data_IF_263617254288
#
_entry.id   IF_263617254288
#
_cell.length_a   1.000
_cell.length_b   1.000
_cell.length_c   1.000
_cell.angle_alpha   90.00
_cell.angle_beta   90.00
_cell.angle_gamma   90.00
#
_symmetry.space_group_name_H-M   'P 1'
#
loop_
_entity.id
_entity.type
_entity.pdbx_description
1 polymer ?
#
# COMPACT_ATOMS: atom_id res chain seq x y z
N UNK A 1 14.13 25.21 -11.51
CA UNK A 1 12.94 24.86 -12.21
C UNK A 1 13.19 25.87 -13.25
N UNK A 2 13.64 26.82 -13.85
CA UNK A 2 14.11 27.42 -15.05
C UNK A 2 14.54 26.78 -15.70
N UNK A 3 15.75 25.98 -15.66
CA UNK A 3 16.50 25.22 -16.55
C UNK A 3 15.32 24.30 -17.08
N UNK A 4 14.47 23.41 -16.11
CA UNK A 4 13.42 22.28 -17.29
C UNK A 4 12.50 23.32 -17.86
N UNK A 5 11.88 24.65 -17.47
CA UNK A 5 10.65 24.89 -17.80
C UNK A 5 11.27 25.65 -19.85
N UNK A 6 12.49 25.65 -19.33
CA UNK A 6 13.49 26.45 -20.65
C UNK A 6 13.64 25.00 -21.24
N UNK A 7 14.19 24.12 -21.53
CA UNK A 7 14.18 22.83 -21.84
C UNK A 7 12.97 22.49 -22.44
N UNK A 8 11.41 22.91 -21.79
CA UNK A 8 10.23 22.36 -22.24
C UNK A 8 10.54 23.07 -23.52
N UNK A 9 10.16 24.52 -23.24
CA UNK A 9 10.32 25.23 -24.36
C UNK A 9 11.02 25.74 -25.67
N UNK A 10 11.97 24.40 -25.50
CA UNK A 10 13.46 24.13 -26.47
C UNK A 10 13.01 22.62 -26.53
N UNK A 11 11.67 21.86 -26.48
CA UNK A 11 11.24 20.67 -27.05
C UNK A 11 12.51 19.58 -26.77
N UNK A 12 13.45 19.54 -25.97
CA UNK A 12 14.32 18.43 -25.92
C UNK A 12 13.54 17.39 -24.72
N UNK A 13 12.59 17.79 -23.81
CA UNK A 13 12.27 16.64 -22.84
C UNK A 13 10.91 16.39 -23.37
N UNK A 14 10.60 15.10 -23.60
CA UNK A 14 9.68 14.00 -23.83
C UNK A 14 8.16 14.65 -23.00
N UNK A 15 7.28 15.00 -23.23
CA UNK A 15 6.39 14.87 -22.24
C UNK A 15 6.05 13.64 -21.11
N UNK A 16 6.44 12.70 -21.55
CA UNK A 16 6.50 11.74 -20.55
C UNK A 16 7.57 11.67 -19.33
N UNK A 17 8.30 11.75 -19.92
CA UNK A 17 9.64 12.33 -18.99
C UNK A 17 9.35 13.35 -18.36
N UNK A 18 8.64 14.53 -18.22
CA UNK A 18 8.39 15.69 -18.20
C UNK A 18 7.39 14.89 -16.65
N UNK A 19 6.31 14.23 -17.05
CA UNK A 19 4.91 13.70 -16.12
C UNK A 19 5.76 12.68 -15.36
N UNK A 20 6.58 11.86 -15.04
CA UNK A 20 7.71 10.86 -14.49
C UNK A 20 8.21 11.82 -13.59
N UNK A 21 8.99 13.44 -14.27
CA UNK A 21 9.69 14.03 -12.60
C UNK A 21 8.61 14.64 -12.53
N UNK A 22 7.59 15.43 -12.33
CA UNK A 22 6.59 15.47 -11.60
C UNK A 22 6.37 14.96 -10.38
N UNK A 23 5.90 13.49 -10.98
CA UNK A 23 5.32 12.94 -10.63
C UNK A 23 5.77 11.77 -9.54
N UNK A 24 7.32 11.85 -9.54
CA UNK A 24 8.46 11.66 -9.20
C UNK A 24 8.57 13.01 -7.85
N UNK A 25 8.87 13.99 -7.69
CA UNK A 25 8.50 14.93 -6.82
C UNK A 25 7.15 14.87 -5.87
N UNK A 26 6.32 14.68 -6.55
CA UNK A 26 5.06 14.46 -5.48
C UNK A 26 4.91 12.86 -4.76
N UNK A 27 5.45 11.94 -5.63
CA UNK A 27 5.77 10.82 -4.29
C UNK A 27 6.71 11.45 -3.41
N UNK A 28 7.47 12.03 -3.46
CA UNK A 28 9.01 12.53 -2.38
C UNK A 28 8.23 13.76 -1.25
N UNK A 29 6.66 14.07 -1.43
CA UNK A 29 6.71 15.24 -0.84
C UNK A 29 4.95 14.42 -0.30
N UNK A 30 4.95 13.56 -0.25
CA UNK A 30 3.86 13.18 1.04
C UNK A 30 3.67 13.17 2.02
N UNK A 31 2.63 13.62 2.83
CA UNK A 31 2.86 14.62 3.83
C UNK A 31 1.02 13.75 4.43
N UNK A 32 0.96 13.91 5.78
CA UNK A 32 -0.48 12.85 6.28
C UNK A 32 -1.49 14.47 5.93
N UNK A 33 -2.32 13.86 5.05
CA UNK A 33 -3.92 14.61 4.93
C UNK A 33 -4.62 14.30 6.40
N UNK A 34 -4.53 15.13 7.13
CA UNK A 34 -5.20 15.16 8.59
C UNK A 34 -6.53 15.64 8.11
N UNK A 35 -6.98 16.56 7.02
CA UNK A 35 -8.33 16.97 6.32
C UNK A 35 -9.22 15.51 5.76
N UNK A 36 -8.55 14.19 5.69
CA UNK A 36 -9.49 13.17 4.91
C UNK A 36 -9.09 11.89 6.09
N UNK A 37 -10.67 11.97 6.58
CA UNK A 37 -10.89 10.68 7.14
C UNK A 37 -11.54 9.79 6.68
N UNK A 38 -11.91 8.34 7.74
CA UNK A 38 -12.70 7.68 6.64
C UNK A 38 -13.67 7.27 8.09
N UNK A 39 -15.36 6.99 8.07
CA UNK A 39 -16.14 7.09 9.15
C UNK A 39 -17.01 6.45 8.69
N UNK A 40 -17.35 5.22 9.53
CA UNK A 40 -18.88 4.62 9.22
C UNK A 40 -19.92 5.57 9.98
N UNK A 41 -19.71 6.53 11.22
CA UNK A 41 -20.94 7.17 11.44
C UNK A 41 -20.89 8.82 10.68
N UNK A 42 -22.06 9.21 10.51
CA UNK A 42 -22.59 10.38 9.52
C UNK A 42 -21.74 11.54 10.69
N UNK A 43 -21.27 12.59 10.26
CA UNK A 43 -20.68 13.73 10.69
C UNK A 43 -21.85 13.86 11.38
N UNK A 44 -22.06 14.31 12.50
CA UNK A 44 -22.94 14.60 13.57
C UNK A 44 -22.16 16.66 13.40
N UNK A 45 -23.33 17.57 12.89
CA UNK A 45 -23.31 18.83 12.55
C UNK A 45 -22.71 19.46 13.37
N UNK A 46 -22.49 19.20 14.63
CA UNK A 46 -22.05 20.01 15.82
C UNK A 46 -20.43 19.81 16.53
N UNK A 47 -19.54 18.85 15.72
CA UNK A 47 -18.56 18.41 16.10
C UNK A 47 -17.53 18.15 15.34
N UNK A 48 -17.39 19.05 13.97
CA UNK A 48 -16.73 17.95 12.72
C UNK A 48 -15.12 17.45 13.16
N UNK A 49 -14.21 18.71 14.46
CA UNK A 49 -12.53 18.14 14.28
C UNK A 49 -12.93 17.39 15.48
N UNK A 50 -13.85 17.03 16.49
CA UNK A 50 -13.64 15.50 16.92
C UNK A 50 -13.94 14.05 15.73
N UNK A 51 -14.33 14.24 15.10
CA UNK A 51 -15.17 13.39 13.72
C UNK A 51 -13.46 13.03 13.03
N UNK A 52 -13.36 14.13 12.71
CA UNK A 52 -12.03 13.95 12.30
C UNK A 52 -10.82 13.22 12.96
N UNK A 53 -10.95 13.84 14.40
CA UNK A 53 -9.57 12.85 15.26
C UNK A 53 -10.34 11.56 15.28
N UNK A 54 -11.64 11.38 15.58
CA UNK A 54 -11.73 9.86 16.09
C UNK A 54 -12.80 9.13 14.62
N UNK A 55 -12.82 9.21 13.79
CA UNK A 55 -13.34 8.72 12.72
C UNK A 55 -12.78 7.33 12.57
N UNK A 56 -13.45 6.66 12.84
CA UNK A 56 -13.91 5.40 12.92
C UNK A 56 -14.22 4.34 11.67
N UNK A 57 -13.39 3.70 10.49
CA UNK A 57 -13.50 2.94 9.57
C UNK A 57 -14.10 1.47 9.95
N UNK A 58 -13.66 1.20 10.96
CA UNK A 58 -14.40 -0.43 11.54
C UNK A 58 -14.23 -0.18 13.20
N UNK A 59 -15.20 -0.68 13.81
CA UNK A 59 -15.24 -1.06 15.17
C UNK A 59 -14.04 -1.50 15.53
N UNK A 60 -13.46 -2.79 15.56
CA UNK A 60 -11.82 -3.38 15.28
C UNK A 60 -10.91 -2.67 14.39
N UNK A 61 -9.86 -2.89 14.93
CA UNK A 61 -8.81 -2.53 13.56
C UNK A 61 -8.95 -2.96 12.42
N UNK A 62 -8.61 -2.49 11.32
CA UNK A 62 -8.27 -2.80 10.17
C UNK A 62 -7.08 -3.38 9.68
N UNK A 63 -7.54 -4.56 8.92
CA UNK A 63 -6.57 -5.58 8.83
C UNK A 63 -5.65 -5.38 7.56
N UNK A 64 -6.40 -5.22 6.35
CA UNK A 64 -6.46 -5.31 4.94
C UNK A 64 -7.15 -3.81 4.32
N UNK A 65 -6.19 -3.33 3.45
CA UNK A 65 -6.73 -2.56 2.55
C UNK A 65 -6.59 -2.37 0.92
N UNK A 66 -6.95 -2.39 0.01
CA UNK A 66 -7.02 -2.25 -1.13
C UNK A 66 -7.45 -1.12 -1.69
N UNK A 67 -7.23 -0.41 -3.43
CA UNK A 67 -7.83 0.27 -4.12
C UNK A 67 -8.25 -0.03 -5.56
N UNK A 68 -8.79 0.57 -5.85
CA UNK A 68 -9.29 -0.24 -7.51
C UNK A 68 -8.23 0.27 -8.12
N UNK A 69 -7.92 -0.59 -8.89
CA UNK A 69 -6.44 -0.55 -10.22
C UNK A 69 -7.14 -0.14 -11.34
N UNK A 70 -8.53 0.06 -11.62
CA UNK A 70 -9.08 0.51 -12.81
C UNK A 70 -9.06 2.41 -12.99
N UNK A 71 -9.91 2.41 -11.72
CA UNK A 71 -9.71 4.16 -12.15
C UNK A 71 -9.27 4.93 -10.69
N UNK A 72 -9.22 4.02 -9.75
CA UNK A 72 -8.87 4.30 -8.30
C UNK A 72 -9.71 5.26 -7.12
N UNK A 73 -10.89 4.91 -7.77
CA UNK A 73 -11.97 5.27 -7.31
C UNK A 73 -12.49 4.55 -5.74
N UNK A 74 -12.62 3.34 -5.95
CA UNK A 74 -13.05 2.42 -4.63
C UNK A 74 -11.90 2.18 -3.54
N UNK A 75 -12.47 2.21 -2.61
CA UNK A 75 -11.32 1.51 -1.36
C UNK A 75 -12.04 0.51 -1.06
N UNK A 76 -11.38 -1.31 -0.98
CA UNK A 76 -11.73 -2.06 0.04
C UNK A 76 -11.27 -2.16 1.34
N UNK A 77 -11.82 -2.11 2.29
CA UNK A 77 -11.34 -2.60 3.83
C UNK A 77 -11.74 -3.68 4.34
N UNK A 78 -11.26 -4.44 4.89
CA UNK A 78 -11.20 -5.54 5.68
C UNK A 78 -10.94 -5.30 7.39
N UNK A 79 -11.93 -5.51 8.46
CA UNK A 79 -11.96 -5.48 9.82
C UNK A 79 -11.53 -6.91 10.58
N UNK A 80 -10.88 -6.83 11.82
CA UNK A 80 -10.79 -7.65 12.74
C UNK A 80 -11.82 -8.73 13.00
N UNK A 81 -12.73 -7.58 12.70
CA UNK A 81 -14.41 -7.89 13.26
C UNK A 81 -15.37 -8.80 11.88
N UNK A 82 -14.43 -8.68 11.32
CA UNK A 82 -14.98 -9.66 10.12
C UNK A 82 -16.02 -9.11 9.07
N UNK A 83 -15.96 -7.58 9.20
CA UNK A 83 -16.50 -6.07 8.60
C UNK A 83 -15.81 -5.52 7.14
N UNK A 84 -16.90 -5.84 6.15
CA UNK A 84 -15.99 -5.40 4.93
C UNK A 84 -16.51 -4.05 4.77
N UNK A 85 -15.88 -3.03 4.24
CA UNK A 85 -16.01 -1.34 3.87
C UNK A 85 -15.75 -1.22 2.27
N UNK A 86 -16.44 -0.86 1.90
CA UNK A 86 -16.31 -0.20 -0.08
C UNK A 86 -17.10 1.38 0.38
N UNK A 87 -15.53 2.16 -0.31
CA UNK A 87 -15.19 3.18 0.39
C UNK A 87 -15.39 4.52 -1.10
N UNK A 88 -16.13 5.44 -1.49
CA UNK A 88 -16.09 5.92 -2.75
C UNK A 88 -15.16 7.50 -2.75
N UNK A 89 -13.73 7.61 -2.89
CA UNK A 89 -12.87 8.26 -2.82
C UNK A 89 -13.27 9.65 -3.65
N UNK A 90 -14.11 9.49 -4.58
CA UNK A 90 -14.27 10.54 -5.86
C UNK A 90 -15.36 11.30 -4.71
N UNK A 91 -16.97 10.53 -4.06
CA UNK A 91 -17.83 11.66 -3.39
C UNK A 91 -17.40 12.95 -3.48
N UNK A 92 -17.97 13.90 -4.15
CA UNK A 92 -17.83 15.17 -3.86
C UNK A 92 -18.68 15.80 -2.47
N UNK A 93 -18.08 16.11 -1.99
CA UNK A 93 -17.94 17.31 -0.71
C UNK A 93 -18.57 18.58 -1.10
N UNK A 94 -19.42 19.25 -0.49
CA UNK A 94 -20.64 20.11 -0.87
C UNK A 94 -19.43 21.28 -0.61
N UNK A 95 -18.47 21.33 0.75
CA UNK A 95 -17.85 22.58 0.82
C UNK A 95 -16.09 21.83 0.27
N UNK A 96 -15.30 23.36 -0.74
CA UNK A 96 -14.43 23.81 -0.99
C UNK A 96 -13.41 23.44 -1.01
N UNK A 97 -13.13 23.80 0.49
CA UNK A 97 -11.71 23.78 1.42
C UNK A 97 -11.91 22.94 2.65
N UNK A 98 -13.06 22.59 3.38
CA UNK A 98 -12.88 21.76 4.60
C UNK A 98 -12.92 20.55 4.45
N UNK A 99 -12.33 19.81 5.37
CA UNK A 99 -12.32 18.43 5.63
C UNK A 99 -13.19 17.46 5.05
N UNK A 100 -12.90 16.73 5.05
CA UNK A 100 -13.78 15.29 3.88
C UNK A 100 -13.28 14.18 4.63
N UNK A 101 -14.75 14.21 5.02
CA UNK A 101 -14.96 12.79 5.68
C UNK A 101 -15.64 12.07 4.72
N UNK A 102 -15.16 10.71 4.71
CA UNK A 102 -15.86 9.65 3.67
C UNK A 102 -16.03 8.86 4.05
N UNK A 103 -18.10 8.68 3.90
CA UNK A 103 -18.55 7.89 4.61
C UNK A 103 -19.05 6.20 3.39
N UNK A 104 -19.12 5.10 3.83
CA UNK A 104 -18.76 3.68 3.17
C UNK A 104 -20.14 3.70 2.20
N UNK A 105 -19.85 3.15 0.98
CA UNK A 105 -20.85 3.33 0.28
C UNK A 105 -21.65 2.45 -0.14
N UNK A 106 -20.96 0.78 1.14
CA UNK A 106 -21.44 -0.19 1.39
C UNK A 106 -20.81 -0.47 2.68
N UNK A 107 -21.34 -1.45 3.73
CA UNK A 107 -20.63 -2.20 4.60
C UNK A 107 -21.35 -3.17 5.13
N UNK A 108 -20.93 -4.43 4.92
CA UNK A 108 -21.27 -5.69 5.31
C UNK A 108 -20.77 -5.96 7.14
N UNK A 109 -21.41 -5.74 7.95
CA UNK A 109 -21.36 -5.89 9.16
C UNK A 109 -21.95 -7.01 9.04
N UNK A 110 -21.40 -7.99 10.71
CA UNK A 110 -21.08 -8.96 10.89
C UNK A 110 -22.58 -9.64 10.91
N UNK A 111 -22.63 -10.87 10.35
CA UNK A 111 -24.36 -11.99 10.72
C UNK A 111 -24.33 -12.83 11.40
N UNK A 112 -22.43 -13.10 12.11
CA UNK A 112 -23.02 -13.86 13.44
C UNK A 112 -22.70 -13.59 14.93
N UNK A 113 -23.32 -13.52 15.68
CA UNK A 113 -22.63 -12.98 16.96
C UNK A 113 -22.15 -13.87 17.54
N UNK A 114 -21.80 -15.60 17.17
CA UNK A 114 -21.46 -15.97 18.23
C UNK A 114 -19.79 -16.27 17.69
N UNK A 115 -18.97 -16.19 16.52
CA UNK A 115 -17.73 -16.28 16.31
C UNK A 115 -17.13 -15.36 15.24
N UNK A 116 -16.29 -14.87 15.88
CA UNK A 116 -15.23 -13.68 15.45
C UNK A 116 -14.23 -14.40 14.86
N UNK A 117 -14.06 -14.33 13.94
CA UNK A 117 -12.60 -14.32 13.09
C UNK A 117 -12.41 -13.05 12.33
N UNK A 118 -11.26 -12.67 11.95
CA UNK A 118 -10.98 -11.24 11.35
C UNK A 118 -10.71 -11.63 10.18
N UNK A 119 -11.08 -10.78 9.37
CA UNK A 119 -10.66 -10.55 7.66
C UNK A 119 -8.51 -10.55 7.94
N UNK A 120 -8.17 -11.23 7.03
CA UNK A 120 -6.40 -11.39 6.99
C UNK A 120 -6.39 -10.67 6.06
N UNK A 121 -6.91 -10.67 4.23
CA UNK A 121 -6.48 -9.98 3.26
C UNK A 121 -7.42 -9.49 2.41
N UNK A 122 -7.42 -8.09 1.78
CA UNK A 122 -8.84 -8.33 0.73
C UNK A 122 -8.40 -7.70 -0.16
N UNK A 123 -8.55 -8.54 -1.47
CA UNK A 123 -8.30 -7.76 -2.84
C UNK A 123 -9.24 -7.49 -3.85
N UNK A 124 -9.11 -6.74 -4.56
CA UNK A 124 -10.19 -7.20 -5.91
C UNK A 124 -9.49 -8.11 -7.03
N UNK A 125 -10.63 -8.42 -7.32
CA UNK A 125 -10.60 -8.69 -8.86
C UNK A 125 -9.64 -8.36 -9.94
N UNK A 126 -8.37 -9.19 -10.52
CA UNK A 126 -7.36 -8.02 -11.50
C UNK A 126 -8.28 -7.57 -12.52
N UNK A 127 -9.21 -7.75 -13.44
CA UNK A 127 -10.13 -8.10 -14.39
C UNK A 127 -11.27 -7.63 -14.34
N UNK A 128 -11.97 -7.28 -13.35
CA UNK A 128 -12.93 -7.17 -13.03
C UNK A 128 -13.25 -6.40 -11.94
N UNK A 129 -13.57 -4.61 -11.95
CA UNK A 129 -13.55 -4.24 -10.42
C UNK A 129 -15.45 -4.34 -9.59
N UNK A 130 -16.14 -5.73 -10.47
CA UNK A 130 -17.00 -6.12 -9.79
C UNK A 130 -17.45 -7.00 -9.01
N UNK A 131 -15.61 -7.56 -9.25
CA UNK A 131 -15.41 -8.70 -8.24
C UNK A 131 -13.94 -8.39 -6.94
N UNK A 132 -14.70 -8.87 -5.58
CA UNK A 132 -13.63 -9.11 -4.82
C UNK A 132 -13.59 -10.22 -3.76
N UNK A 133 -11.96 -10.12 -3.46
CA UNK A 133 -11.95 -11.78 -2.24
C UNK A 133 -11.92 -11.41 -1.26
N UNK A 134 -11.84 -11.46 0.00
CA UNK A 134 -11.63 -12.17 1.30
C UNK A 134 -10.85 -13.12 1.85
N UNK A 135 -9.88 -13.39 2.23
CA UNK A 135 -9.73 -14.84 2.99
C UNK A 135 -9.54 -13.79 4.91
N UNK A 136 -10.04 -15.11 5.09
CA UNK A 136 -10.13 -15.15 6.97
C UNK A 136 -9.51 -15.81 7.83
N UNK A 137 -9.91 -15.49 9.26
CA UNK A 137 -9.21 -16.48 10.17
C UNK A 137 -10.10 -17.62 10.35
N UNK A 138 -11.19 -17.94 9.69
CA UNK A 138 -12.46 -18.79 9.46
C UNK A 138 -11.85 -19.74 8.40
N UNK A 139 -10.93 -20.14 8.06
CA UNK A 139 -10.15 -20.86 7.07
C UNK A 139 -11.03 -20.81 5.50
N UNK A 140 -11.60 -19.99 5.78
CA UNK A 140 -12.32 -19.43 4.28
C UNK A 140 -11.77 -18.51 3.29
N UNK A 141 -12.01 -18.55 1.69
CA UNK A 141 -11.08 -17.71 0.94
C UNK A 141 -13.01 -17.44 0.30
N UNK A 142 -13.92 -15.96 0.26
CA UNK A 142 -14.63 -15.61 -0.49
C UNK A 142 -14.61 -14.85 -0.93
N UNK A 143 -15.64 -15.18 -2.38
CA UNK A 143 -15.67 -14.26 -3.49
C UNK A 143 -16.94 -13.25 -3.42
N UNK A 144 -17.12 -12.27 -3.58
CA UNK A 144 -18.22 -11.21 -3.65
C UNK A 144 -18.34 -10.32 -4.80
N UNK A 145 -19.59 -10.16 -4.94
CA UNK A 145 -19.64 -8.93 -5.62
C UNK A 145 -19.78 -7.85 -4.93
N UNK A 146 -19.14 -6.46 -5.90
CA UNK A 146 -19.06 -5.45 -5.13
C UNK A 146 -20.60 -4.30 -4.74
N UNK A 147 -21.18 -4.67 -5.92
CA UNK A 147 -22.78 -4.18 -6.52
C UNK A 147 -23.39 -4.38 -4.73
N UNK A 148 -23.58 -5.39 -4.48
CA UNK A 148 -24.92 -5.92 -3.52
C UNK A 148 -23.71 -6.51 -2.25
N UNK A 149 -22.26 -6.66 -1.96
CA UNK A 149 -21.91 -7.02 -1.19
C UNK A 149 -22.12 -8.21 -0.52
N UNK A 150 -22.71 -9.17 -1.38
CA UNK A 150 -22.86 -10.31 -1.06
C UNK A 150 -22.07 -11.64 -1.69
N UNK A 151 -21.94 -12.59 -0.63
CA UNK A 151 -21.19 -13.76 -1.02
C UNK A 151 -21.50 -14.39 -2.47
N UNK A 152 -20.80 -14.35 -3.54
CA UNK A 152 -21.26 -15.35 -4.48
C UNK A 152 -20.86 -16.88 -4.22
N UNK A 153 -19.49 -17.27 -3.66
CA UNK A 153 -18.81 -18.44 -3.54
C UNK A 153 -17.97 -18.28 -2.30
N UNK A 154 -18.18 -19.55 -1.61
CA UNK A 154 -17.19 -19.45 -0.29
C UNK A 154 -16.44 -20.92 -0.53
N UNK A 155 -14.92 -20.82 -0.50
CA UNK A 155 -14.02 -22.17 -0.41
C UNK A 155 -13.49 -22.03 0.87
N UNK A 156 -13.79 -23.74 1.40
CA UNK A 156 -12.63 -23.75 2.94
C UNK A 156 -11.43 -24.50 2.36
N UNK A 157 -10.41 -23.93 3.26
CA UNK A 157 -9.07 -24.69 3.10
C UNK A 157 -8.81 -24.97 4.29
N UNK A 158 -9.68 -25.29 5.28
CA UNK A 158 -9.39 -25.92 6.25
C UNK A 158 -7.87 -26.03 7.25
N UNK A 159 -7.86 -24.58 7.03
CA UNK A 159 -6.46 -24.15 7.64
C UNK A 159 -6.26 -22.60 7.72
N UNK A 160 -6.34 -21.61 8.77
CA UNK A 160 -6.20 -19.97 8.83
C UNK A 160 -5.27 -19.46 7.23
N UNK A 161 -6.04 -18.67 6.77
CA UNK A 161 -5.10 -17.97 5.38
C UNK A 161 -4.89 -16.54 5.90
N UNK A 162 -3.73 -16.40 6.17
CA UNK A 162 -3.23 -15.40 6.03
C UNK A 162 -2.67 -14.31 5.11
N UNK A 163 -3.12 -14.73 3.71
CA UNK A 163 -2.39 -13.88 2.76
C UNK A 163 -3.04 -14.69 1.14
N UNK A 164 -3.73 -13.98 0.73
CA UNK A 164 -4.20 -14.26 -0.66
C UNK A 164 -3.36 -13.36 -1.50
N UNK A 165 -3.17 -14.41 -2.87
CA UNK A 165 -2.90 -13.30 -4.52
C UNK A 165 -3.25 -13.79 -5.45
N UNK A 166 -3.56 -13.18 -6.28
CA UNK A 166 -4.22 -13.02 -7.86
C UNK A 166 -3.01 -12.51 -8.73
N UNK A 167 -2.88 -13.18 -10.25
CA UNK A 167 -2.02 -12.49 -11.15
C UNK A 167 -3.02 -11.63 -11.95
N UNK A 168 -2.19 -10.48 -12.19
CA UNK A 168 -2.99 -9.48 -12.62
C UNK A 168 -2.85 -9.77 -14.14
N UNK A 169 -2.37 -10.37 -14.68
CA UNK A 169 -2.39 -10.90 -16.19
C UNK A 169 -2.89 -11.79 -16.57
N UNK A 170 -3.10 -12.59 -16.00
CA UNK A 170 -3.09 -14.51 -16.07
C UNK A 170 -4.75 -14.77 -16.86
N UNK A 171 -4.72 -15.52 -17.91
CA UNK A 171 -5.69 -16.19 -18.24
C UNK A 171 -6.49 -17.11 -17.56
N UNK A 172 -5.68 -17.78 -16.44
CA UNK A 172 -6.40 -18.55 -15.16
C UNK A 172 -6.67 -18.01 -14.18
N UNK A 173 -7.71 -18.38 -13.77
CA UNK A 173 -8.33 -18.36 -12.32
C UNK A 173 -7.66 -18.56 -11.16
N UNK A 174 -6.81 -18.92 -11.00
CA UNK A 174 -6.12 -19.45 -9.86
C UNK A 174 -5.85 -18.28 -8.79
N UNK A 175 -6.18 -18.57 -7.53
CA UNK A 175 -5.96 -18.10 -6.49
C UNK A 175 -5.11 -18.17 -5.67
N UNK A 176 -3.62 -17.74 -5.21
CA UNK A 176 -2.89 -18.53 -4.54
C UNK A 176 -3.14 -17.92 -3.18
N UNK A 177 -2.94 -18.92 -2.18
CA UNK A 177 -3.23 -18.64 -0.44
C UNK A 177 -2.32 -19.19 0.24
N UNK A 178 -2.03 -18.51 0.52
CA UNK A 178 -0.70 -18.79 1.94
C UNK A 178 -1.99 -19.08 3.07
N UNK A 179 -1.31 -20.27 3.78
CA UNK A 179 -2.00 -21.16 4.63
C UNK A 179 -1.05 -21.38 5.76
N UNK A 180 -1.39 -21.42 7.12
CA UNK A 180 -1.07 -22.62 7.94
C UNK A 180 -0.22 -23.57 7.59
N UNK A 181 -0.61 -24.08 6.31
CA UNK A 181 -0.20 -25.27 5.99
C UNK A 181 1.22 -24.98 5.02
N UNK A 182 2.24 -26.02 4.96
CA UNK A 182 3.84 -25.99 4.54
C UNK A 182 3.18 -25.66 3.43
N UNK A 183 2.50 -25.89 2.33
CA UNK A 183 1.76 -25.79 1.26
C UNK A 183 1.09 -24.78 0.81
N UNK A 184 1.72 -24.12 -0.48
CA UNK A 184 0.74 -23.09 -0.90
C UNK A 184 -0.39 -23.39 -1.77
N UNK A 185 -1.64 -23.21 -1.02
CA UNK A 185 -2.82 -23.85 -1.98
C UNK A 185 -3.52 -22.78 -3.29
N UNK A 186 -3.37 -23.66 -4.40
CA UNK A 186 -4.07 -22.76 -5.15
C UNK A 186 -5.58 -23.29 -5.53
N UNK A 187 -6.59 -22.32 -5.31
CA UNK A 187 -7.57 -22.58 -5.71
C UNK A 187 -8.38 -22.13 -7.24
N UNK A 188 -9.15 -23.25 -8.25
CA UNK A 188 -9.15 -22.09 -9.49
C UNK A 188 -10.47 -21.64 -8.85
N UNK A 189 -10.92 -20.39 -9.46
CA UNK A 189 -12.42 -19.86 -8.99
C UNK A 189 -13.19 -20.38 -10.12
N UNK A 190 -13.10 -21.23 -11.41
CA UNK A 190 -13.90 -21.60 -12.03
C UNK A 190 -14.44 -23.04 -11.48
N UNK A 191 -13.95 -24.06 -10.92
CA UNK A 191 -14.27 -25.49 -10.76
C UNK A 191 -14.59 -25.28 -9.12
N UNK A 192 -13.97 -23.92 -8.33
CA UNK A 192 -14.45 -24.26 -7.04
C UNK A 192 -13.98 -25.30 -6.26
N UNK A 193 -13.07 -25.74 -6.80
CA UNK A 193 -11.75 -26.66 -6.30
C UNK A 193 -10.52 -26.23 -5.47
N UNK A 194 -10.36 -26.62 -4.60
CA UNK A 194 -8.47 -26.58 -4.07
C UNK A 194 -7.84 -27.46 -5.20
N UNK A 195 -7.86 -27.02 -6.43
CA UNK A 195 -6.99 -27.76 -7.41
C UNK A 195 -5.68 -28.39 -7.65
N UNK A 196 -4.76 -27.44 -6.95
CA UNK A 196 -3.65 -27.75 -6.18
C UNK A 196 -2.87 -27.20 -4.99
N UNK A 197 -1.50 -27.94 -4.70
CA UNK A 197 -0.99 -27.82 -3.53
C UNK A 197 0.34 -27.72 -3.80
N UNK A 198 1.34 -26.73 -3.70
CA UNK A 198 2.55 -26.21 -3.67
C UNK A 198 3.41 -26.53 -3.01
N UNK A 199 3.87 -28.07 -2.60
CA UNK A 199 4.87 -28.67 -1.47
C UNK A 199 6.14 -27.82 -1.34
N UNK A 200 6.67 -27.47 -0.34
CA UNK A 200 8.14 -27.09 -0.51
C UNK A 200 8.35 -26.50 1.04
N UNK A 201 7.59 -25.52 1.37
CA UNK A 201 8.11 -24.46 2.78
C UNK A 201 8.02 -25.90 3.99
N UNK A 202 8.87 -25.76 4.70
CA UNK A 202 8.84 -26.30 6.26
C UNK A 202 8.44 -26.03 7.14
N UNK A 203 7.29 -24.68 7.28
CA UNK A 203 6.30 -24.15 8.04
C UNK A 203 4.96 -23.50 7.60
N UNK A 204 4.42 -22.44 8.17
CA UNK A 204 3.43 -22.45 7.32
C UNK A 204 3.87 -20.94 6.73
N UNK A 205 3.14 -20.80 5.47
CA UNK A 205 2.90 -19.31 4.53
C UNK A 205 2.30 -18.43 4.81
N UNK A 206 3.14 -17.51 5.19
CA UNK A 206 2.74 -16.20 5.75
C UNK A 206 2.45 -15.31 4.08
N UNK A 207 2.91 -15.09 3.63
CA UNK A 207 2.87 -14.31 2.22
C UNK A 207 3.21 -15.00 0.57
N UNK A 208 2.11 -14.18 0.30
CA UNK A 208 2.20 -15.05 -1.62
C UNK A 208 1.93 -13.53 -2.29
N UNK A 209 3.01 -13.60 -3.46
CA UNK A 209 2.87 -12.74 -4.66
C UNK A 209 2.84 -12.64 -5.84
N UNK A 210 1.91 -13.03 -7.09
CA UNK A 210 2.00 -13.13 -8.17
C UNK A 210 2.93 -12.13 -9.08
N UNK A 211 3.53 -13.10 -10.13
CA UNK A 211 4.38 -12.09 -10.86
C UNK A 211 3.57 -11.14 -11.80
N UNK A 212 3.97 -9.83 -11.99
CA UNK A 212 3.35 -9.00 -12.53
C UNK A 212 3.06 -9.25 -14.15
N UNK A 213 4.32 -9.48 -15.13
CA UNK A 213 4.56 -9.79 -16.19
C UNK A 213 4.71 -10.87 -16.63
N UNK A 214 4.78 -11.97 -15.70
CA UNK A 214 4.86 -13.74 -15.95
C UNK A 214 3.75 -14.35 -15.19
N UNK A 215 2.80 -14.81 -16.10
CA UNK A 215 1.60 -15.56 -15.74
C UNK A 215 1.08 -16.01 -14.75
N UNK A 216 2.48 -17.39 -15.09
CA UNK A 216 2.51 -18.36 -14.04
C UNK A 216 3.43 -18.69 -12.84
N UNK A 217 4.16 -17.23 -12.44
CA UNK A 217 5.17 -17.12 -11.99
C UNK A 217 4.89 -16.35 -10.75
N UNK A 218 4.86 -17.01 -9.13
CA UNK A 218 4.05 -17.01 -8.10
C UNK A 218 5.57 -17.03 -6.99
N UNK A 219 5.33 -15.84 -6.24
CA UNK A 219 6.37 -16.11 -4.99
C UNK A 219 5.64 -16.17 -3.55
N UNK A 220 6.18 -17.08 -2.36
CA UNK A 220 6.00 -17.49 -1.35
C UNK A 220 6.95 -17.26 -0.56
N UNK A 221 6.40 -16.40 1.38
CA UNK A 221 7.13 -16.48 2.03
C UNK A 221 6.62 -16.95 3.23
N UNK A 222 7.76 -18.22 4.05
CA UNK A 222 7.04 -18.82 5.05
C UNK A 222 7.78 -18.53 6.08
N UNK A 223 7.26 -18.79 7.40
CA UNK A 223 8.13 -18.97 8.60
C UNK A 223 9.06 -19.73 9.20
N UNK A 224 9.39 -21.00 7.93
CA UNK A 224 10.97 -21.15 8.09
C UNK A 224 11.98 -20.10 7.21
N UNK A 225 12.25 -19.04 7.20
CA UNK A 225 12.81 -17.94 6.53
C UNK A 225 13.08 -18.08 5.45
N UNK A 226 12.10 -19.02 4.09
CA UNK A 226 12.17 -19.22 3.19
C UNK A 226 11.52 -18.21 2.21
N UNK A 227 11.76 -17.90 1.17
CA UNK A 227 11.29 -17.03 -0.59
C UNK A 227 11.28 -18.23 -1.33
N UNK A 228 10.24 -18.43 -1.47
CA UNK A 228 10.40 -20.04 -2.57
C UNK A 228 9.67 -19.05 -3.88
N UNK A 229 9.78 -19.64 -5.00
CA UNK A 229 9.48 -19.16 -6.64
C UNK A 229 9.23 -20.38 -7.41
N UNK A 230 8.10 -19.68 -7.62
CA UNK A 230 6.91 -21.23 -8.36
C UNK A 230 6.82 -21.00 -9.71
N UNK A 231 6.49 -22.13 -10.58
CA UNK A 231 6.36 -21.63 -11.69
C UNK A 231 4.93 -23.06 -11.98
N UNK A 232 3.61 -22.62 -11.38
CA UNK A 232 3.02 -23.64 -11.57
C UNK A 232 2.50 -24.23 -12.48
N UNK A 233 2.94 -24.28 -13.50
CA UNK A 233 2.94 -25.48 -14.52
C UNK A 233 3.47 -26.91 -15.19
N UNK A 234 4.75 -26.23 -13.54
CA UNK A 234 5.76 -27.57 -13.64
C UNK A 234 5.42 -28.47 -12.68
N UNK A 235 5.42 -29.83 -12.66
CA UNK A 235 5.15 -31.10 -11.87
C UNK A 235 5.94 -31.00 -10.40
N UNK A 236 7.39 -30.33 -11.08
CA UNK A 236 7.86 -29.56 -9.42
C UNK A 236 8.06 -28.89 -8.67
N UNK A 237 6.80 -28.27 -9.15
CA UNK A 237 6.70 -26.64 -9.03
C UNK A 237 7.31 -25.29 -8.82
N UNK A 238 8.34 -26.00 -8.15
CA UNK A 238 9.35 -24.65 -6.95
C UNK A 238 10.31 -24.74 -8.75
N UNK A 239 10.57 -23.16 -8.66
CA UNK A 239 11.75 -22.67 -9.54
C UNK A 239 12.75 -23.24 -8.67
N UNK A 240 12.91 -22.43 -7.62
CA UNK A 240 13.88 -22.23 -6.06
C UNK A 240 13.60 -21.28 -5.03
N UNK A 241 14.86 -20.98 -4.24
CA UNK A 241 15.01 -20.92 -3.05
C UNK A 241 15.53 -19.30 -3.52
N UNK A 242 15.67 -18.12 -2.67
CA UNK A 242 16.29 -16.91 -2.39
C UNK A 242 17.20 -16.93 -1.26
N UNK A 243 18.56 -16.78 -1.12
CA UNK A 243 19.51 -16.95 -0.73
C UNK A 243 20.28 -15.58 -0.59
N UNK A 244 20.36 -15.29 1.04
CA UNK A 244 20.39 -13.68 1.28
C UNK A 244 21.94 -13.61 1.37
N UNK A 245 22.94 -14.78 1.20
CA UNK A 245 24.23 -14.83 1.27
C UNK A 245 24.56 -14.58 -0.68
N UNK A 246 24.05 -14.15 -1.03
CA UNK A 246 24.00 -14.58 -2.81
C UNK A 246 23.59 -13.31 -3.46
N UNK A 247 24.92 -12.41 -3.91
CA UNK A 247 24.88 -11.48 -4.25
C UNK A 247 25.48 -11.71 -5.89
N UNK A 248 25.48 -12.38 -6.46
CA UNK A 248 25.76 -13.11 -7.96
C UNK A 248 24.68 -13.62 -8.47
N UNK A 249 23.66 -14.45 -7.90
CA UNK A 249 22.39 -15.26 -8.50
C UNK A 249 23.13 -16.47 -9.23
N UNK A 250 22.49 -16.67 -9.55
CA UNK A 250 22.08 -17.82 -10.80
C UNK A 250 22.22 -17.40 -11.57
N UNK A 251 23.94 -17.48 -12.27
CA UNK A 251 24.35 -16.88 -13.42
C UNK A 251 23.61 -17.79 -14.91
N UNK A 252 23.03 -16.69 -15.90
CA UNK A 252 23.13 -17.37 -17.05
C UNK A 252 22.76 -18.36 -18.21
N UNK A 253 22.82 -19.74 -17.68
CA UNK A 253 22.68 -20.82 -18.08
C UNK A 253 20.76 -21.36 -17.89
N UNK A 254 20.08 -20.41 -19.30
CA UNK A 254 18.50 -20.94 -19.02
C UNK A 254 17.80 -20.90 -17.98
N UNK A 255 16.91 -19.84 -18.17
CA UNK A 255 15.77 -19.78 -17.77
C UNK A 255 15.29 -21.00 -16.36
N UNK A 256 15.96 -20.17 -15.07
CA UNK A 256 15.44 -20.62 -13.73
C UNK A 256 16.07 -20.72 -12.86
N UNK A 257 15.94 -19.65 -11.87
CA UNK A 257 16.23 -20.05 -10.82
C UNK A 257 16.27 -21.88 -9.96
N UNK A 258 17.45 -22.26 -9.67
CA UNK A 258 17.39 -23.90 -9.49
C UNK A 258 18.01 -24.05 -8.08
N UNK A 259 17.86 -23.46 -7.56
CA UNK A 259 18.17 -23.33 -5.71
C UNK A 259 17.44 -24.06 -5.04
N UNK A 260 17.76 -24.80 -4.61
CA UNK A 260 16.73 -26.29 -3.63
C UNK A 260 17.34 -25.79 -2.25
N UNK A 261 18.35 -24.95 -2.02
CA UNK A 261 18.82 -24.57 -0.62
C UNK A 261 18.95 -23.09 -0.35
N UNK A 262 18.62 -22.61 0.08
CA UNK A 262 19.00 -20.97 0.71
C UNK A 262 18.27 -20.60 1.88
N UNK A 263 18.60 -19.66 2.14
CA UNK A 263 17.90 -18.65 3.41
C UNK A 263 17.66 -16.71 3.26
N UNK A 264 16.23 -16.96 2.70
CA UNK A 264 16.18 -15.50 2.37
C UNK A 264 15.99 -14.82 3.96
N UNK A 265 16.01 -14.89 5.05
CA UNK A 265 15.43 -14.24 6.04
C UNK A 265 16.28 -14.73 7.21
N UNK A 266 16.79 -14.71 8.58
CA UNK A 266 17.35 -15.41 9.66
C UNK A 266 15.73 -16.06 10.68
N UNK A 267 14.97 -15.04 10.30
CA UNK A 267 13.48 -15.14 10.50
C UNK A 267 12.40 -15.55 9.74
N UNK A 268 10.99 -15.44 10.12
CA UNK A 268 10.12 -15.46 9.18
C UNK A 268 9.91 -14.83 8.39
N UNK A 269 9.43 -14.83 6.75
CA UNK A 269 9.51 -13.96 6.43
C UNK A 269 7.82 -13.66 6.05
N UNK A 270 7.44 -12.44 6.16
CA UNK A 270 5.97 -11.79 6.47
C UNK A 270 5.47 -11.20 5.48
N UNK A 271 6.47 -10.72 4.64
CA UNK A 271 5.78 -9.68 3.29
C UNK A 271 7.05 -9.99 1.87
N UNK A 272 6.26 -10.64 1.06
CA UNK A 272 6.85 -10.73 -0.43
C UNK A 272 5.78 -9.76 -1.08
N UNK A 273 6.65 -8.75 -2.04
CA UNK A 273 6.06 -7.76 -3.22
C UNK A 273 7.12 -8.42 -4.67
N UNK A 274 6.17 -7.69 -5.64
CA UNK A 274 7.21 -7.44 -7.01
C UNK A 274 7.04 -5.66 -6.80
N UNK A 275 8.42 -5.73 -7.68
CA UNK A 275 7.89 -4.31 -8.42
C UNK A 275 6.98 -4.42 -9.25
N UNK A 276 6.46 -3.22 -9.93
CA UNK A 276 5.65 -3.22 -11.14
C UNK A 276 6.03 -3.65 -12.48
N UNK A 277 7.20 -3.49 -12.23
CA UNK A 277 8.30 -3.86 -13.66
C UNK A 277 8.59 -5.89 -13.62
N UNK A 278 8.32 -6.37 -12.44
CA UNK A 278 8.60 -7.65 -12.09
C UNK A 278 10.26 -8.00 -12.64
N UNK A 279 10.80 -7.06 -12.29
CA UNK A 279 12.69 -7.39 -11.99
C UNK A 279 12.94 -7.06 -10.96
N UNK A 280 12.34 -7.11 -9.87
CA UNK A 280 12.59 -6.97 -8.37
C UNK A 280 11.85 -7.76 -8.01
N UNK A 281 11.83 -8.45 -5.99
CA UNK A 281 11.25 -8.55 -5.15
C UNK A 281 11.84 -8.35 -3.99
N UNK A 282 10.85 -7.97 -3.28
CA UNK A 282 10.80 -7.00 -2.04
C UNK A 282 10.91 -8.32 -0.87
N UNK A 283 11.39 -8.35 0.29
CA UNK A 283 11.24 -9.12 0.69
C UNK A 283 11.24 -8.60 2.50
N UNK A 284 9.98 -8.75 3.30
CA UNK A 284 10.31 -8.29 4.61
C UNK A 284 10.27 -9.73 5.90
N UNK A 285 11.09 -9.53 6.72
CA UNK A 285 10.91 -10.89 7.46
C UNK A 285 10.99 -9.97 9.28
N UNK A 286 10.93 -11.11 9.74
CA UNK A 286 11.11 -10.70 11.38
C UNK A 286 12.62 -10.49 12.20
N UNK A 287 13.38 -10.65 11.14
CA UNK A 287 15.05 -10.36 11.55
C UNK A 287 14.99 -8.62 11.67
N UNK A 288 14.32 -7.78 11.27
CA UNK A 288 13.81 -6.45 11.23
C UNK A 288 14.84 -5.54 10.08
N UNK A 289 14.90 -6.85 9.25
CA UNK A 289 15.80 -6.36 7.41
C UNK A 289 14.41 -6.38 6.64
N UNK A 290 14.65 -5.68 5.43
CA UNK A 290 13.92 -5.66 3.82
C UNK A 290 15.26 -6.08 3.16
N UNK A 291 14.96 -6.84 2.19
CA UNK A 291 15.91 -7.15 0.88
C UNK A 291 14.83 -6.71 -0.04
N UNK A 292 16.13 -6.65 -1.20
CA UNK A 292 15.92 -6.44 -2.57
C UNK A 292 16.57 -7.31 -3.08
N UNK A 293 15.62 -8.47 -3.98
CA UNK A 293 16.27 -9.65 -4.59
C UNK A 293 16.17 -8.84 -6.90
N UNK A 294 17.12 -9.12 -7.42
CA UNK A 294 16.62 -9.31 -9.17
C UNK A 294 16.26 -10.69 -9.04
N UNK A 295 14.68 -10.06 -9.61
CA UNK A 295 13.86 -11.43 -10.16
C UNK A 295 14.43 -12.54 -10.62
N UNK A 296 15.65 -12.20 -11.93
CA UNK A 296 15.72 -12.73 -13.08
C UNK A 296 16.46 -13.71 -12.54
N UNK A 297 18.13 -12.92 -11.61
CA UNK A 297 19.33 -14.26 -10.85
C UNK A 297 18.86 -14.79 -9.62
N UNK A 298 17.91 -14.04 -8.89
CA UNK A 298 17.69 -14.13 -7.66
C UNK A 298 18.61 -13.94 -6.73
N UNK A 299 19.79 -12.77 -7.34
CA UNK A 299 20.56 -12.23 -6.86
C UNK A 299 20.12 -11.02 -5.62
N UNK A 300 20.70 -11.28 -4.21
CA UNK A 300 20.48 -10.19 -3.28
C UNK A 300 21.18 -9.43 -3.97
N UNK A 301 20.26 -7.64 -4.18
CA UNK A 301 21.50 -6.50 -4.28
C UNK A 301 22.11 -6.15 -3.22
N UNK A 302 21.86 -6.04 -2.03
CA UNK A 302 22.41 -5.87 -0.85
C UNK A 302 22.48 -4.38 0.12
N UNK A 303 20.79 -3.83 -0.59
CA UNK A 303 20.63 -2.63 -0.14
C UNK A 303 20.33 -2.59 0.87
N UNK A 304 21.02 -1.47 1.94
CA UNK A 304 21.12 -1.43 3.36
C UNK A 304 20.16 -0.34 3.76
N UNK A 305 18.97 -0.89 4.38
CA UNK A 305 17.69 -0.02 4.98
C UNK A 305 17.51 0.26 5.96
N UNK A 306 19.20 0.51 6.78
CA UNK A 306 19.56 0.81 7.77
C UNK A 306 18.72 0.05 9.01
N UNK A 307 19.21 0.18 10.59
CA UNK A 307 18.67 -0.39 11.63
C UNK A 307 17.40 0.20 12.26
N UNK A 308 16.74 1.40 11.59
CA UNK A 308 15.31 1.89 11.68
C UNK A 308 14.47 0.86 11.75
N UNK A 309 14.59 0.13 10.43
CA UNK A 309 13.30 -0.69 10.35
C UNK A 309 13.28 -2.08 11.19
N UNK A 310 11.98 -1.73 11.69
CA UNK A 310 11.20 -2.91 13.28
C UNK A 310 10.67 -3.66 12.81
N UNK A 311 10.12 -5.08 12.97
CA UNK A 311 9.60 -6.11 12.30
C UNK A 311 8.83 -6.36 13.70
N UNK A 312 7.37 -5.68 14.45
CA UNK A 312 7.11 -5.69 15.29
C UNK A 312 5.80 -7.33 15.57
N UNK A 313 5.65 -7.75 14.48
CA UNK A 313 4.61 -8.77 14.10
C UNK A 313 4.96 -10.06 13.31
N UNK A 314 4.23 -10.89 14.04
CA UNK A 314 4.74 -12.33 13.06
C UNK A 314 3.14 -12.76 12.01
N UNK A 315 2.53 -11.42 12.09
CA UNK A 315 1.54 -10.77 10.79
C UNK A 315 1.54 -10.76 9.88
N UNK A 316 1.08 -11.24 8.75
CA UNK A 316 1.49 -10.85 7.29
C UNK A 316 1.71 -9.10 7.41
N UNK A 317 2.90 -8.56 6.50
CA UNK A 317 2.93 -7.53 6.46
C UNK A 317 3.62 -7.00 4.94
N UNK A 318 2.67 -6.72 4.06
CA UNK A 318 3.05 -6.39 2.51
C UNK A 318 3.85 -4.83 2.77
N UNK A 319 4.82 -4.57 2.46
CA UNK A 319 5.32 -3.42 2.10
C UNK A 319 4.93 -2.90 0.67
N UNK A 320 5.07 -1.39 0.52
CA UNK A 320 4.07 -0.96 -0.70
C UNK A 320 5.15 -0.18 -1.49
N UNK A 321 5.16 -1.09 -2.48
CA UNK A 321 6.24 -0.23 -3.58
C UNK A 321 5.72 0.46 -4.64
N UNK A 322 6.22 1.73 -5.28
CA UNK A 322 5.72 2.55 -5.91
C UNK A 322 5.75 1.98 -7.23
N UNK A 323 5.07 2.54 -8.40
CA UNK A 323 4.95 1.85 -9.70
C UNK A 323 5.70 2.79 -10.24
N UNK A 324 6.28 1.78 -11.28
CA UNK A 324 7.60 1.84 -12.15
C UNK A 324 6.59 2.98 -12.88
N UNK A 325 6.02 3.06 -13.68
CA UNK A 325 5.44 4.43 -14.48
C UNK A 325 5.28 5.39 -13.92
N UNK A 326 4.73 5.79 -12.30
CA UNK A 326 5.04 6.92 -11.21
C UNK A 326 5.77 7.62 -11.47
N UNK A 327 7.39 6.39 -10.94
CA UNK A 327 8.93 7.44 -10.98
C UNK A 327 9.46 7.13 -11.79
N UNK A 328 11.15 8.16 -12.21
CA UNK A 328 11.71 7.78 -12.91
C UNK A 328 12.80 6.53 -12.72
N UNK A 329 13.26 5.93 -13.44
CA UNK A 329 13.84 4.54 -13.35
C UNK A 329 15.12 4.94 -12.28
N UNK A 330 14.52 3.72 -11.42
CA UNK A 330 15.91 3.12 -10.44
C UNK A 330 15.70 4.56 -9.20
N UNK A 331 14.58 5.41 -9.57
CA UNK A 331 13.79 6.43 -7.94
C UNK A 331 12.96 5.81 -7.72
N UNK A 332 12.15 4.52 -7.77
CA UNK A 332 11.29 3.86 -7.10
C UNK A 332 11.30 3.85 -5.72
N UNK A 333 10.16 4.16 -5.03
CA UNK A 333 9.83 4.38 -3.44
C UNK A 333 9.20 3.48 -3.18
N UNK A 334 9.88 2.68 -1.99
CA UNK A 334 9.69 1.41 -0.77
C UNK A 334 8.41 2.27 0.04
N UNK A 335 7.33 1.98 0.82
CA UNK A 335 6.87 2.57 2.22
C UNK A 335 7.10 1.21 2.69
N UNK A 336 7.70 1.23 4.22
CA UNK A 336 7.42 0.24 5.03
C UNK A 336 7.07 0.99 6.14
N UNK A 337 5.73 -0.37 6.64
CA UNK A 337 5.14 -0.20 7.84
C UNK A 337 5.79 -0.42 9.11
N UNK A 338 6.40 0.76 10.08
CA UNK A 338 6.92 0.19 11.20
C UNK A 338 6.10 0.18 11.90
N UNK A 339 6.18 0.40 13.17
CA UNK A 339 5.43 0.31 14.36
C UNK A 339 4.73 1.66 15.01
N UNK A 340 5.74 2.23 14.73
CA UNK A 340 5.30 3.76 14.71
C UNK A 340 5.37 4.69 14.14
N UNK A 341 5.30 4.78 12.79
CA UNK A 341 6.13 5.47 11.27
C UNK A 341 5.86 4.45 10.51
N UNK A 342 5.48 5.46 9.62
CA UNK A 342 5.71 4.47 7.75
C UNK A 342 7.34 5.02 7.31
N UNK A 343 7.97 4.03 6.74
CA UNK A 343 9.36 4.18 6.94
C UNK A 343 9.51 4.44 5.36
N UNK A 344 10.09 5.60 4.46
CA UNK A 344 9.99 6.00 2.88
C UNK A 344 11.58 5.67 2.74
N UNK A 345 11.63 4.92 1.87
CA UNK A 345 12.64 4.38 1.11
C UNK A 345 13.11 4.61 -0.22
N UNK A 346 14.18 5.32 -0.89
CA UNK A 346 14.19 4.52 -2.28
C UNK A 346 14.94 3.05 -2.05
N UNK A 347 14.10 2.22 -3.14
CA UNK A 347 13.95 0.82 -3.33
C UNK A 347 15.45 0.15 -3.41
N UNK A 348 16.08 1.05 -4.74
CA UNK A 348 17.72 0.86 -5.15
C UNK A 348 18.80 1.05 -4.24
N UNK A 349 18.39 2.22 -3.20
CA UNK A 349 19.57 3.05 -2.65
C UNK A 349 19.74 2.05 -1.32
N UNK A 350 18.45 2.10 -1.06
CA UNK A 350 18.02 1.79 0.76
C UNK A 350 18.21 3.48 1.41
N UNK A 351 18.13 4.47 0.24
CA UNK A 351 18.51 5.88 1.41
C UNK A 351 17.10 5.92 2.01
N UNK A 352 16.81 6.32 3.20
CA UNK A 352 15.71 7.01 3.57
C UNK A 352 15.72 8.36 3.26
N UNK A 353 14.22 8.49 2.93
CA UNK A 353 13.41 9.93 2.13
C UNK A 353 12.92 10.69 3.23
N UNK A 354 11.96 9.91 3.70
CA UNK A 354 10.83 10.29 4.71
C UNK A 354 10.76 9.16 5.96
N UNK A 355 10.16 10.36 6.64
CA UNK A 355 9.53 9.31 8.08
C UNK A 355 7.74 9.95 8.50
N UNK A 356 7.01 9.29 7.80
CA UNK A 356 5.22 9.61 7.92
C UNK A 356 4.82 9.35 9.40
N UNK A 357 4.62 10.57 10.15
CA UNK A 357 4.22 9.89 11.54
C UNK A 357 2.37 10.40 11.48
N UNK A 358 2.14 9.23 11.83
CA UNK A 358 0.88 9.55 12.09
C UNK A 358 0.43 10.54 13.40
N UNK A 359 -0.30 11.56 13.46
CA UNK A 359 -0.54 12.31 14.17
C UNK A 359 -1.21 11.84 15.90
N UNK A 360 -2.06 10.73 16.05
CA UNK A 360 -2.27 10.22 16.75
C UNK A 360 -1.83 9.51 17.75
N UNK A 361 0.06 8.72 17.24
CA UNK A 361 1.01 8.73 17.93
C UNK A 361 1.46 9.21 19.79
N UNK A 362 0.49 11.14 19.40
CA UNK A 362 1.34 12.30 20.48
C UNK A 362 0.03 12.12 21.66
N UNK A 363 -1.41 11.69 21.25
CA UNK A 363 -2.44 11.77 22.17
C UNK A 363 -3.53 11.03 21.75
N UNK A 364 -3.66 9.23 22.88
CA UNK A 364 -4.79 8.97 22.86
C UNK A 364 -4.83 7.38 23.08
N UNK A 365 -4.88 7.10 24.42
CA UNK A 365 -5.17 5.37 25.09
C UNK A 365 -7.11 4.81 24.75
N UNK A 366 -6.62 4.52 23.27
CA UNK A 366 -7.91 3.68 22.59
C UNK A 366 -7.99 2.62 23.51
N UNK A 367 -8.99 2.75 24.22
CA UNK A 367 -9.72 1.32 24.89
C UNK A 367 -10.28 1.24 24.36
N UNK A 368 -10.21 -0.04 23.59
CA UNK A 368 -10.91 -0.93 22.73
C UNK A 368 -11.48 -2.24 23.66
N UNK A 369 -12.42 -1.67 24.29
CA UNK A 369 -13.62 -2.55 25.25
C UNK A 369 -14.03 -3.96 24.42
N UNK A 370 -13.01 -4.55 24.55
CA UNK A 370 -13.34 -6.39 24.00
C UNK A 370 -13.29 -7.31 24.85
N UNK A 371 -14.85 -7.69 25.98
CA UNK A 371 -14.74 -8.51 26.81
C UNK A 371 -13.90 -7.83 28.45
N UNK A 372 -14.00 -8.85 29.41
CA UNK A 372 -13.17 -8.12 30.56
C UNK A 372 -11.73 -8.30 30.87
N UNK A 373 -11.29 -7.35 29.41
CA UNK A 373 -9.89 -6.66 30.04
C UNK A 373 -9.59 -5.48 28.92
N UNK A 374 -8.83 -4.60 29.56
CA UNK A 374 -8.56 -3.12 28.25
C UNK A 374 -7.28 -4.00 28.16
N UNK A 375 -7.48 -4.20 26.40
CA UNK A 375 -6.38 -3.95 26.38
C UNK A 375 -5.43 -2.56 25.77
N UNK A 376 -4.13 -2.70 25.63
CA UNK A 376 -3.37 -1.17 25.13
C UNK A 376 -3.27 -1.69 24.02
N UNK A 377 -3.36 -1.48 22.55
CA UNK A 377 -3.06 -1.87 21.72
C UNK A 377 -2.54 -0.37 21.11
N UNK A 378 -1.10 -1.18 20.97
CA UNK A 378 -0.38 0.15 20.80
C UNK A 378 -0.99 0.35 19.27
N UNK A 379 -1.38 1.05 18.58
CA UNK A 379 -1.65 1.65 17.32
C UNK A 379 -0.54 1.22 16.17
N UNK A 380 -0.54 0.71 15.79
CA UNK A 380 0.24 0.08 14.43
C UNK A 380 -0.46 -0.02 12.84
N UNK A 381 0.40 -0.09 12.04
CA UNK A 381 -0.12 0.16 10.47
C UNK A 381 -0.23 -1.73 10.53
N UNK A 382 -1.40 -2.15 9.74
CA UNK A 382 -1.26 -3.38 9.80
C UNK A 382 -1.78 -3.48 8.10
N UNK A 383 -1.57 -2.66 7.14
CA UNK A 383 -1.98 -2.55 5.61
C UNK A 383 -1.54 -1.44 4.90
N UNK A 384 -1.23 -1.33 3.89
CA UNK A 384 -0.99 -0.11 2.94
C UNK A 384 -1.58 0.13 1.41
N UNK A 385 -1.78 0.89 0.81
CA UNK A 385 -2.51 0.86 -0.63
C UNK A 385 -2.41 1.69 -1.12
N UNK A 386 -1.44 2.23 -2.57
CA UNK A 386 -1.26 2.87 -3.44
C UNK A 386 -2.74 3.09 -4.20
N UNK A 387 -3.21 4.77 -4.01
CA UNK A 387 -3.93 5.37 -5.24
C UNK A 387 -2.85 5.71 -6.22
N UNK A 388 -3.08 5.52 -7.40
CA UNK A 388 -2.11 5.86 -8.62
C UNK A 388 -2.48 6.81 -9.29
N UNK A 389 -3.81 7.06 -9.46
CA UNK A 389 -4.06 8.18 -9.89
C UNK A 389 -3.97 9.03 -9.85
N UNK A 390 -4.35 9.99 -8.54
CA UNK A 390 -4.35 11.00 -7.59
C UNK A 390 -2.57 11.35 -6.56
N UNK A 391 -1.54 9.86 -6.83
CA UNK A 391 -0.71 9.91 -6.31
C UNK A 391 -1.00 9.65 -4.84
N UNK A 392 -2.06 8.75 -4.31
CA UNK A 392 -2.40 9.14 -3.03
C UNK A 392 -2.06 7.78 -2.16
N UNK A 393 -1.73 7.56 -0.59
CA UNK A 393 -1.50 6.75 -0.07
C UNK A 393 -2.42 6.53 0.95
N UNK A 394 -2.79 5.43 0.86
CA UNK A 394 -3.68 5.62 2.33
C UNK A 394 -3.00 4.04 3.45
N UNK A 395 -3.45 3.90 4.31
CA UNK A 395 -2.77 3.18 5.67
C UNK A 395 -3.96 2.27 6.54
N UNK A 396 -4.10 1.43 6.74
CA UNK A 396 -4.85 0.80 7.55
C UNK A 396 -4.45 0.63 9.09
N UNK A 397 -5.20 0.76 10.10
CA UNK A 397 -4.40 0.92 11.20
C UNK A 397 -4.77 -0.14 12.19
N UNK A 398 -4.31 -0.54 13.07
CA UNK A 398 -5.25 -1.76 14.33
C UNK A 398 -5.78 -0.42 15.27
N UNK A 399 -6.08 0.81 15.21
CA UNK A 399 -7.09 1.46 15.96
C UNK A 399 -8.35 1.53 15.19
N UNK A 400 -8.31 0.76 13.80
CA UNK A 400 -10.42 0.73 13.20
C UNK A 400 -9.94 1.79 12.29
N UNK A 401 -8.29 2.58 12.04
CA UNK A 401 -8.97 3.94 11.07
C UNK A 401 -8.20 4.02 9.86
N UNK A 402 -8.39 4.59 8.46
CA UNK A 402 -8.00 4.61 7.57
C UNK A 402 -6.93 5.61 7.08
N UNK A 403 -6.37 6.14 7.33
CA UNK A 403 -5.56 7.55 6.74
C UNK A 403 -5.35 7.76 5.53
N UNK A 404 -5.40 8.77 5.03
CA UNK A 404 -5.05 9.45 3.98
C UNK A 404 -3.36 10.29 3.59
N UNK A 405 -2.49 9.94 2.93
CA UNK A 405 -1.41 10.97 2.55
C UNK A 405 -1.29 11.31 1.24
N UNK A 406 -1.16 12.53 0.89
CA UNK A 406 -1.42 13.14 0.10
C UNK A 406 0.25 14.15 -0.06
N UNK A 407 0.27 14.52 -1.73
CA UNK A 407 1.49 15.14 -1.70
C UNK A 407 1.33 16.55 -1.36
N UNK A 408 2.25 17.18 -0.05
CA UNK A 408 2.09 18.52 -0.36
C UNK A 408 3.25 19.00 -1.07
N UNK A 409 3.22 19.84 -1.64
CA UNK A 409 3.72 20.93 -2.63
C UNK A 409 4.16 22.29 -1.81
N UNK A 410 4.91 22.74 -2.45
CA UNK A 410 5.13 24.54 -2.15
C UNK A 410 4.42 25.16 -2.36
N UNK A 411 3.52 25.49 -3.28
CA UNK A 411 2.32 26.00 -3.59
C UNK A 411 1.11 25.60 -2.20
N UNK A 412 1.06 24.19 -2.34
CA UNK A 412 -0.34 24.47 -0.82
C UNK A 412 0.32 25.14 0.54
N UNK A 413 1.86 24.94 0.13
CA UNK A 413 2.08 25.72 1.48
C UNK A 413 1.99 27.00 1.82
N UNK A 414 2.16 27.97 0.41
CA UNK A 414 2.46 29.36 0.34
C UNK A 414 0.57 29.57 0.57
N UNK A 415 -0.22 28.73 0.15
CA UNK A 415 -1.84 29.08 0.66
C UNK A 415 -1.97 28.70 1.67
N UNK A 416 -1.64 27.85 2.75
CA UNK A 416 -1.26 27.83 4.07
C UNK A 416 -1.03 29.18 5.06
N UNK A 417 -0.09 29.66 4.35
CA UNK A 417 0.43 30.38 4.98
C UNK A 417 -0.26 31.71 4.90
N UNK A 418 -0.81 31.80 4.06
CA UNK A 418 -2.12 33.09 3.06
C UNK A 418 -3.11 33.31 4.01
N UNK A 419 -3.78 32.36 4.47
CA UNK A 419 -4.88 31.28 5.10
C UNK A 419 -4.43 31.49 6.71
N UNK A 420 -2.92 31.16 7.32
CA UNK A 420 -2.68 31.32 8.74
C UNK A 420 -2.29 33.01 8.94
N UNK A 421 -1.84 33.67 8.07
CA UNK A 421 -1.27 34.71 7.92
C UNK A 421 -2.84 35.83 8.13
N UNK A 422 -3.82 35.60 8.04
CA UNK A 422 -5.62 35.94 8.13
C UNK A 422 -5.48 35.79 9.78
N UNK A 423 -5.48 34.98 10.37
CA UNK A 423 -5.59 34.56 11.69
C UNK A 423 -4.49 35.02 12.67
N UNK A 424 -3.25 35.30 12.23
CA UNK A 424 -2.11 35.79 12.81
C UNK A 424 -2.12 37.16 12.66
N UNK A 425 -2.87 37.89 13.37
CA UNK A 425 -2.92 39.68 13.13
C UNK A 425 -1.32 40.67 13.77
N UNK A 426 -0.39 40.01 13.07
CA UNK A 426 1.04 40.28 13.27
C UNK A 426 1.78 41.35 12.18
N UNK A 427 2.14 42.32 12.65
CA UNK A 427 2.71 43.10 11.55
C UNK A 427 3.68 42.56 10.68
N UNK A 428 4.67 41.76 11.15
CA UNK A 428 5.66 40.91 10.15
C UNK A 428 4.90 40.16 8.55
N UNK A 429 3.37 39.45 9.14
CA UNK A 429 2.60 39.25 7.91
C UNK A 429 1.70 39.99 7.05
N UNK A 430 1.72 41.00 7.36
CA UNK A 430 1.38 42.34 6.86
C UNK A 430 2.17 42.69 5.48
N UNK A 431 3.45 43.31 6.57
CA UNK A 431 4.92 43.50 5.53
C UNK A 431 5.51 42.83 4.26
N UNK A 432 5.05 40.97 4.74
CA UNK A 432 5.10 39.88 3.88
C UNK A 432 4.32 40.08 2.77
N UNK A 433 3.06 40.34 2.73
CA UNK A 433 1.94 40.49 1.88
C UNK A 433 1.92 41.51 0.94
N UNK A 434 2.81 42.92 1.72
CA UNK A 434 3.03 44.22 0.46
C UNK A 434 3.97 43.85 0.26
N UNK A 435 5.10 42.97 0.33
CA UNK A 435 6.38 43.20 -0.61
C UNK A 435 6.03 42.20 -1.53
N UNK A 436 5.18 41.48 -1.47
CA UNK A 436 4.66 39.90 -2.59
C UNK A 436 3.60 41.00 -3.70
N UNK A 437 2.69 41.49 -3.40
CA UNK A 437 1.65 42.28 -4.19
C UNK A 437 2.89 43.67 -5.04
N UNK A 438 4.13 43.98 -4.36
CA UNK A 438 4.92 45.04 -4.69
C UNK A 438 5.80 44.01 -6.14
N UNK A 439 6.27 42.05 -5.26
CA UNK A 439 6.74 41.76 -6.65
C UNK A 439 6.04 41.74 -7.65
N UNK A 440 4.61 40.83 -7.71
CA UNK A 440 3.44 40.37 -8.80
C UNK A 440 3.54 41.56 -9.81
N UNK A 441 3.38 42.96 -8.86
CA UNK A 441 3.41 44.14 -10.05
C UNK A 441 4.22 44.05 -10.98
N UNK A 442 5.64 44.05 -10.40
CA UNK A 442 6.46 44.50 -11.05
C UNK A 442 6.64 42.87 -11.40
N UNK A 443 6.73 42.01 -11.59
CA UNK A 443 6.55 40.89 -12.47
C UNK A 443 5.48 40.59 -13.91
N UNK A 444 4.06 41.36 -13.57
CA UNK A 444 3.16 41.92 -13.96
C UNK A 444 3.99 43.10 -15.10
N UNK A 445 4.57 43.82 -14.49
CA UNK A 445 4.86 45.06 -15.47
C UNK A 445 5.67 44.76 -16.21
N UNK A 446 6.74 43.69 -16.29
CA UNK A 446 7.80 42.59 -17.04
C UNK A 446 7.58 42.00 -17.98
N UNK A 447 6.55 41.01 -17.82
CA UNK A 447 5.52 40.37 -18.62
C UNK A 447 4.87 41.10 -19.42
N UNK A 448 4.05 42.24 -19.53
CA UNK A 448 3.17 43.28 -20.59
C UNK A 448 3.83 44.23 -20.77
N UNK A 449 5.12 44.32 -21.37
CA UNK A 449 5.96 44.79 -22.06
C UNK A 449 6.16 44.27 -23.73
N UNK A 450 5.25 44.15 -24.30
CA UNK A 450 5.38 44.24 -25.56
C UNK A 450 6.76 44.74 -26.31
N UNK A 451 8.20 43.81 -26.55
CA UNK A 451 9.18 44.34 -27.24
C UNK A 451 8.93 44.51 -28.74
N UNK A 452 8.67 45.53 -29.16
CA UNK A 452 8.72 45.78 -30.37
C UNK A 452 9.98 46.01 -30.90
N UNK A 453 10.58 45.33 -31.57
CA UNK A 453 11.52 45.52 -32.75
C UNK A 453 11.31 46.32 -33.98
N UNK A 454 12.27 47.60 -34.18
CA UNK A 454 11.67 48.05 -35.51
C UNK A 454 13.02 47.83 -36.11
#
# INVERSE_FOLDING_TARGET
>A
MNSFLLNRALGSVNPAALARSQNTRLVYSIQPASHVSLSITPPDTENDEDALQNGIAHPAGVNSITVDKFEGRYLLSGGADSSIGIWDLETPTNQADETRIIQPLGYASKTSKTANFGITHVSFYPFDSLAFLSSSYDHSLKLYSSETLETSASFDLEAVVYSHALSPIASHLLVACATQNPAVRLVDLRSGASTHSLAGHSGAVLSTAWHPKREHVLASGGSDGLVRLWDIRRSASSLGVLDMEDSRGVGIHGNTLRRERGRAHSGAVNGVTWDEAGDYIVTCGQDDKIRVWNANTGANTLTNFGPAVKSSTTSTLLPLVSPSHLTAPTKEILVYPNPRELLVYEMHTGKLINRLRTPSYASSRIQVTAGSGTRNVMNKTTSLAWRVHNIELYSGHSDGTIRCWKPKTWEDSLDEEDEDGVEEGGEEAMERKRKRDELDDIVNGLTKRQVTYT
#
